data_IF_107075113602
#
_entry.id   IF_107075113602
#
_cell.length_a   1.000
_cell.length_b   1.000
_cell.length_c   1.000
_cell.angle_alpha   90.00
_cell.angle_beta   90.00
_cell.angle_gamma   90.00
#
_symmetry.space_group_name_H-M   'P 1'
#
loop_
_entity.id
_entity.type
_entity.pdbx_description
1 polymer ?
#
# COMPACT_ATOMS: atom_id res chain seq x y z
N UNK A 1 28.83 16.83 22.34
CA UNK A 1 27.49 16.06 22.15
C UNK A 1 26.39 15.49 21.24
N UNK A 2 26.70 15.01 20.78
CA UNK A 2 25.57 14.64 19.43
C UNK A 2 23.52 14.60 19.85
N UNK A 3 23.32 15.38 19.43
CA UNK A 3 21.69 14.89 19.68
C UNK A 3 21.00 14.23 18.44
N UNK A 4 22.26 13.24 17.41
CA UNK A 4 21.95 12.13 16.94
C UNK A 4 22.04 11.09 17.81
N UNK A 5 22.45 10.88 18.89
CA UNK A 5 22.46 9.34 20.36
C UNK A 5 20.92 9.07 20.26
N UNK A 6 20.12 10.07 21.12
CA UNK A 6 19.18 9.99 21.51
C UNK A 6 17.79 9.40 21.10
N UNK A 7 17.82 9.13 20.04
CA UNK A 7 17.19 9.12 18.93
C UNK A 7 16.87 6.92 18.80
N UNK A 8 16.09 6.99 19.53
CA UNK A 8 15.69 5.29 19.53
C UNK A 8 14.87 4.75 18.95
N UNK A 9 15.08 4.66 17.61
CA UNK A 9 14.33 5.38 16.42
C UNK A 9 13.44 3.73 16.02
N UNK A 10 11.88 3.67 16.58
CA UNK A 10 10.87 3.26 16.19
C UNK A 10 11.32 2.10 14.78
N UNK A 11 11.72 2.70 14.12
CA UNK A 11 11.59 2.26 12.68
C UNK A 11 13.43 1.97 12.35
N UNK A 12 13.37 0.68 11.18
CA UNK A 12 14.71 0.47 10.69
C UNK A 12 15.47 1.72 10.30
N UNK A 13 16.59 2.17 10.20
CA UNK A 13 17.49 3.20 9.73
C UNK A 13 17.78 2.29 8.56
N UNK A 14 18.78 2.80 7.46
CA UNK A 14 19.30 2.15 6.28
C UNK A 14 20.83 1.98 6.58
N UNK A 15 21.35 2.47 7.96
CA UNK A 15 22.80 2.04 8.11
C UNK A 15 22.43 0.73 8.81
N UNK A 16 21.62 -0.37 9.13
CA UNK A 16 21.47 -1.40 10.14
C UNK A 16 21.41 -2.52 8.68
N UNK A 17 21.23 -1.82 7.15
CA UNK A 17 21.37 -2.52 5.62
C UNK A 17 22.89 -2.62 5.35
N UNK A 18 23.61 -2.79 6.49
CA UNK A 18 24.50 -2.51 6.19
C UNK A 18 25.41 -3.81 4.49
N UNK A 19 24.60 -4.96 5.14
CA UNK A 19 24.52 -6.23 4.35
C UNK A 19 22.81 -6.54 3.34
N UNK A 20 22.89 -6.67 2.26
CA UNK A 20 21.36 -6.75 1.67
C UNK A 20 20.87 -8.08 2.37
N UNK A 21 19.76 -8.38 3.11
CA UNK A 21 19.06 -8.99 3.91
C UNK A 21 17.95 -9.23 2.70
N UNK A 22 17.54 -10.68 2.77
CA UNK A 22 16.75 -11.28 2.13
C UNK A 22 15.01 -10.72 3.59
N UNK A 23 14.34 -10.13 3.01
CA UNK A 23 13.18 -10.08 4.01
C UNK A 23 11.73 -10.47 3.54
N UNK A 24 11.30 -11.44 4.25
CA UNK A 24 9.68 -11.71 3.85
C UNK A 24 8.49 -10.86 4.28
N UNK A 25 7.70 -10.59 3.50
CA UNK A 25 6.75 -9.61 4.25
C UNK A 25 5.67 -10.29 5.17
N UNK A 26 5.51 -9.76 6.52
CA UNK A 26 4.89 -10.54 7.31
C UNK A 26 3.38 -10.19 7.77
N UNK A 27 3.25 -7.91 7.19
CA UNK A 27 2.07 -7.15 7.38
C UNK A 27 2.63 -6.02 7.17
N UNK A 28 1.27 -4.94 6.87
CA UNK A 28 1.96 -3.60 6.97
C UNK A 28 0.86 -2.79 7.56
N UNK A 29 1.17 -1.86 8.27
CA UNK A 29 0.42 -0.89 8.91
C UNK A 29 0.60 0.37 8.35
N UNK A 30 -0.13 1.43 8.60
CA UNK A 30 -0.27 2.96 8.20
C UNK A 30 -0.22 3.61 9.67
N UNK A 31 1.35 3.97 9.94
CA UNK A 31 1.39 4.70 11.34
C UNK A 31 2.06 5.89 10.86
N UNK A 32 1.55 7.06 11.32
CA UNK A 32 1.69 7.96 11.91
C UNK A 32 3.77 8.69 12.20
N UNK A 33 4.41 8.97 10.92
CA UNK A 33 5.78 8.89 11.15
C UNK A 33 6.23 10.59 11.80
N UNK A 34 5.16 11.94 11.83
CA UNK A 34 5.49 13.07 11.99
C UNK A 34 6.21 12.79 13.25
N UNK A 35 7.02 14.26 13.10
CA UNK A 35 7.28 14.97 14.50
C UNK A 35 6.68 15.63 14.84
N UNK A 36 6.31 15.01 17.10
CA UNK A 36 5.75 15.63 17.29
C UNK A 36 5.32 17.39 17.46
N UNK A 37 4.20 17.90 16.52
CA UNK A 37 3.96 19.46 16.44
C UNK A 37 3.92 19.84 15.25
N UNK A 38 4.24 18.93 14.53
CA UNK A 38 3.88 18.79 12.93
C UNK A 38 2.99 18.06 12.29
N UNK A 39 2.39 18.33 11.41
CA UNK A 39 0.86 17.78 10.45
C UNK A 39 1.13 16.26 10.44
N UNK A 40 0.26 15.32 10.71
CA UNK A 40 0.77 13.91 10.62
C UNK A 40 0.91 13.79 8.86
N UNK A 41 1.73 12.88 9.09
CA UNK A 41 2.22 12.40 8.19
C UNK A 41 2.14 11.00 8.10
N UNK A 42 1.04 10.31 7.79
CA UNK A 42 0.50 8.92 7.80
C UNK A 42 1.57 8.14 6.41
N UNK A 43 2.32 6.85 6.80
CA UNK A 43 3.31 6.30 5.87
C UNK A 43 3.07 5.25 5.94
N UNK A 44 3.49 3.99 5.08
CA UNK A 44 2.97 2.57 5.10
C UNK A 44 4.09 2.21 5.90
N UNK A 45 3.97 1.25 6.52
CA UNK A 45 5.11 0.82 7.41
C UNK A 45 4.98 -0.87 7.62
N UNK A 46 6.42 -1.65 7.14
CA UNK A 46 5.97 -3.11 6.77
C UNK A 46 6.81 -3.58 7.82
N UNK A 47 5.80 -5.00 8.39
CA UNK A 47 6.95 -5.56 8.95
C UNK A 47 7.07 -6.78 8.39
N UNK A 48 8.83 -7.24 8.95
CA UNK A 48 9.27 -8.60 8.04
C UNK A 48 9.44 -9.67 9.12
N UNK A 49 9.63 -10.81 8.43
CA UNK A 49 9.60 -11.92 9.65
C UNK A 49 11.16 -11.74 10.09
N UNK A 50 12.00 -11.60 8.98
CA UNK A 50 13.60 -11.30 9.67
C UNK A 50 14.29 -10.20 10.08
N UNK A 51 13.31 -9.26 10.32
CA UNK A 51 13.34 -7.83 11.08
C UNK A 51 12.59 -7.72 11.88
N UNK A 52 13.48 -7.62 13.56
CA UNK A 52 12.83 -6.94 14.47
C UNK A 52 11.79 -5.58 14.53
N UNK A 53 12.51 -4.88 13.91
CA UNK A 53 11.62 -3.47 13.17
C UNK A 53 11.16 -3.35 11.95
N UNK A 54 10.18 -2.91 12.37
CA UNK A 54 9.23 -2.25 10.23
C UNK A 54 9.88 -1.46 10.12
N UNK A 55 9.47 -1.32 8.69
CA UNK A 55 10.40 -0.39 8.22
C UNK A 55 9.27 0.67 7.21
N UNK A 56 9.78 1.85 7.67
CA UNK A 56 9.12 2.72 6.64
C UNK A 56 9.04 2.94 4.83
N UNK A 57 7.99 2.50 4.73
CA UNK A 57 7.83 2.75 3.16
C UNK A 57 7.73 3.96 2.81
N UNK A 58 7.99 4.14 1.64
CA UNK A 58 7.67 5.68 0.78
C UNK A 58 6.58 5.41 -0.55
N UNK A 59 5.96 6.15 -1.10
CA UNK A 59 5.32 5.77 -2.33
C UNK A 59 6.57 5.19 -3.55
N UNK A 60 7.54 5.31 -3.62
CA UNK A 60 8.47 5.03 -4.53
C UNK A 60 9.00 3.56 -4.37
N UNK A 61 8.81 3.48 -3.12
CA UNK A 61 9.41 2.17 -2.90
C UNK A 61 8.44 0.93 -2.84
N UNK A 62 6.91 1.56 -2.24
CA UNK A 62 5.61 0.75 -2.85
C UNK A 62 5.76 0.28 -4.21
N UNK A 63 6.10 1.49 -4.86
CA UNK A 63 6.02 1.31 -6.41
C UNK A 63 6.77 0.50 -7.26
N UNK A 64 8.30 0.42 -6.51
CA UNK A 64 9.51 -0.73 -6.33
C UNK A 64 9.10 -2.10 -6.48
N UNK A 65 8.28 -2.50 -5.21
CA UNK A 65 7.60 -3.34 -4.78
C UNK A 65 6.57 -3.95 -6.03
N UNK A 66 5.34 -2.90 -6.56
CA UNK A 66 4.86 -3.38 -6.50
C UNK A 66 5.55 -4.33 -8.41
N UNK A 67 6.04 -3.24 -8.83
CA UNK A 67 6.71 -3.89 -10.23
C UNK A 67 7.74 -5.01 -9.86
N UNK A 68 8.28 -5.46 -8.52
CA UNK A 68 8.81 -6.89 -8.39
C UNK A 68 8.18 -7.66 -8.10
N UNK A 69 6.55 -7.32 -7.70
CA UNK A 69 5.81 -8.53 -7.32
C UNK A 69 4.97 -9.03 -8.15
N UNK A 70 4.72 -7.14 -9.49
CA UNK A 70 3.65 -8.03 -10.59
C UNK A 70 2.15 -7.23 -10.20
N UNK A 71 2.21 -6.98 -8.76
CA UNK A 71 0.76 -6.71 -8.35
C UNK A 71 1.04 -5.11 -7.72
N UNK A 72 -0.41 -4.01 -8.16
CA UNK A 72 -0.86 -2.88 -7.33
C UNK A 72 -1.02 -3.26 -5.72
N UNK A 73 -1.75 -4.84 -5.27
CA UNK A 73 -2.31 -4.74 -4.09
C UNK A 73 -1.49 -5.21 -3.31
N UNK A 74 -1.37 -4.30 -1.75
CA UNK A 74 -0.26 -4.61 -0.77
C UNK A 74 -0.40 -5.63 -0.44
N UNK A 75 -1.26 -6.64 -0.52
CA UNK A 75 -2.03 -7.93 0.14
C UNK A 75 -1.86 -8.92 -0.13
N UNK A 76 -1.36 -8.78 -1.63
CA UNK A 76 -0.48 -9.43 -2.77
C UNK A 76 0.72 -9.86 -1.97
N UNK A 77 1.69 -9.01 -1.31
CA UNK A 77 2.64 -9.06 -1.11
C UNK A 77 3.05 -9.49 0.06
N UNK A 78 2.60 -9.79 1.00
CA UNK A 78 2.40 -10.54 1.87
C UNK A 78 2.96 -11.91 1.71
N UNK A 79 3.47 -13.05 2.52
CA UNK A 79 4.48 -13.57 2.43
C UNK A 79 5.61 -13.63 1.14
N UNK A 80 5.97 -12.71 0.28
CA UNK A 80 6.87 -12.33 -0.40
C UNK A 80 7.80 -12.03 -0.28
N UNK A 81 9.10 -12.32 -0.53
CA UNK A 81 10.47 -12.41 -0.31
C UNK A 81 11.15 -11.20 -1.48
N UNK A 82 11.68 -10.45 -0.37
CA UNK A 82 12.15 -9.04 -1.23
C UNK A 82 13.26 -8.84 -0.72
N UNK A 83 14.87 -8.76 -1.16
CA UNK A 83 16.10 -7.44 -0.44
C UNK A 83 16.02 -6.82 -0.07
N UNK A 84 16.10 -5.98 1.16
CA UNK A 84 16.46 -4.55 1.19
C UNK A 84 17.92 -4.34 1.62
N UNK A 85 18.60 -3.49 0.94
CA UNK A 85 19.69 -3.12 1.20
C UNK A 85 19.81 -1.96 1.57
N UNK A 86 21.12 -1.41 1.70
CA UNK A 86 21.39 0.17 2.01
C UNK A 86 21.73 0.69 0.26
N UNK A 87 21.40 1.54 -0.04
CA UNK A 87 21.39 1.88 -1.19
C UNK A 87 21.90 3.71 -0.74
N UNK A 88 23.31 3.72 -1.25
CA UNK A 88 23.53 5.10 -1.46
C UNK A 88 23.40 6.22 -2.85
N UNK A 89 22.18 5.62 -3.69
CA UNK A 89 22.24 6.70 -4.84
C UNK A 89 21.11 7.34 -4.60
N UNK A 90 20.16 6.84 -3.47
CA UNK A 90 19.03 7.25 -2.71
C UNK A 90 19.28 8.98 -2.85
N UNK A 91 17.88 9.52 -3.57
CA UNK A 91 17.91 11.44 -3.02
C UNK A 91 16.84 11.42 -1.88
N UNK A 92 16.89 12.39 -1.53
CA UNK A 92 15.79 13.19 -0.83
C UNK A 92 15.72 14.52 -1.09
N UNK A 93 14.43 14.67 -1.86
CA UNK A 93 14.77 15.87 -2.35
C UNK A 93 15.78 16.39 -3.26
N UNK A 94 16.89 17.79 -3.34
CA UNK A 94 17.77 18.06 -3.93
C UNK A 94 18.82 17.24 -3.41
N UNK A 95 19.10 16.37 -1.94
CA UNK A 95 20.57 15.85 -1.76
C UNK A 95 20.57 14.56 -1.47
N UNK A 96 21.38 14.01 -1.96
CA UNK A 96 21.84 12.57 -1.92
C UNK A 96 21.97 12.43 -0.76
N UNK A 97 21.11 11.44 0.06
CA UNK A 97 21.20 11.00 1.57
C UNK A 97 21.30 9.73 1.49
N UNK A 98 21.53 8.64 0.33
CA UNK A 98 21.11 7.65 0.84
C UNK A 98 20.21 6.85 1.69
N UNK A 99 19.57 5.54 0.95
CA UNK A 99 18.72 5.63 1.73
C UNK A 99 18.24 3.27 1.72
N UNK A 100 17.30 3.10 1.85
CA UNK A 100 16.81 1.68 1.93
C UNK A 100 16.09 1.42 0.41
N UNK A 101 17.33 0.59 -0.10
CA UNK A 101 16.67 -0.49 -1.30
C UNK A 101 15.99 -1.28 -1.37
N UNK A 102 15.24 -1.57 -2.43
CA UNK A 102 14.43 -3.11 -2.35
C UNK A 102 14.67 -3.23 -4.16
N UNK A 103 15.20 -5.06 -4.08
CA UNK A 103 15.69 -5.60 -5.38
C UNK A 103 14.42 -6.41 -4.97
N UNK A 104 14.38 -7.51 -6.37
CA UNK A 104 14.04 -8.58 -6.41
C UNK A 104 15.09 -9.54 -5.67
N UNK A 105 14.88 -11.04 -5.29
CA UNK A 105 15.32 -11.76 -4.70
C UNK A 105 15.99 -12.38 -6.57
N UNK A 106 17.19 -12.62 -6.23
CA UNK A 106 17.95 -13.49 -6.96
C UNK A 106 17.59 -14.75 -7.30
N UNK A 107 16.53 -15.52 -7.51
CA UNK A 107 15.59 -16.73 -7.08
C UNK A 107 14.52 -16.86 -8.11
N UNK A 108 14.06 -17.42 -9.12
CA UNK A 108 12.83 -17.47 -9.29
C UNK A 108 11.67 -18.16 -8.54
N UNK A 109 10.45 -17.08 -7.67
CA UNK A 109 9.65 -16.98 -6.72
C UNK A 109 9.01 -16.89 -8.13
N UNK A 110 8.95 -17.44 -9.02
CA UNK A 110 7.40 -17.32 -9.27
C UNK A 110 6.14 -16.91 -8.60
N UNK A 111 5.44 -15.73 -8.59
CA UNK A 111 4.47 -15.31 -7.77
C UNK A 111 3.10 -16.72 -8.35
N UNK A 112 3.07 -17.18 -7.28
CA UNK A 112 2.26 -18.22 -7.27
C UNK A 112 0.75 -17.07 -7.25
N UNK A 113 -0.07 -17.16 -8.17
CA UNK A 113 -1.47 -15.83 -7.45
C UNK A 113 -2.09 -17.29 -6.49
N UNK A 114 -2.03 -16.25 -5.52
CA UNK A 114 -2.91 -16.68 -4.60
C UNK A 114 -4.67 -16.58 -4.77
N UNK A 115 -5.14 -17.02 -5.11
CA UNK A 115 -5.96 -17.19 -6.35
C UNK A 115 -7.29 -16.47 -5.16
N UNK A 116 -7.40 -15.26 -4.70
CA UNK A 116 -8.35 -14.59 -4.79
C UNK A 116 -9.68 -15.30 -5.36
N UNK A 117 -10.83 -15.68 -4.97
CA UNK A 117 -11.62 -15.67 -5.72
C UNK A 117 -11.97 -14.41 -6.31
N UNK A 118 -12.87 -14.42 -7.44
CA UNK A 118 -13.65 -13.18 -7.65
C UNK A 118 -14.66 -12.55 -6.49
N UNK A 119 -14.28 -11.76 -6.46
CA UNK A 119 -15.59 -10.48 -5.79
C UNK A 119 -16.01 -10.05 -6.84
N UNK A 120 -17.08 -10.41 -7.50
CA UNK A 120 -18.22 -9.70 -8.41
C UNK A 120 -18.55 -8.58 -7.36
N UNK A 121 -18.22 -7.53 -7.45
CA UNK A 121 -18.76 -6.59 -6.88
C UNK A 121 -19.55 -5.99 -8.24
N UNK A 122 -21.33 -5.80 -7.48
CA UNK A 122 -22.30 -5.62 -8.40
C UNK A 122 -21.74 -4.07 -8.45
N UNK A 123 -21.52 -4.03 -10.23
CA UNK A 123 -21.26 -2.49 -10.91
C UNK A 123 -22.42 -1.95 -11.05
N UNK A 124 -23.27 -2.44 -10.38
CA UNK A 124 -24.63 -1.48 -10.80
C UNK A 124 -25.25 -0.42 -9.05
N UNK A 125 -24.14 0.48 -8.62
CA UNK A 125 -24.68 1.62 -7.69
C UNK A 125 -25.61 2.79 -9.42
N UNK A 126 -26.96 1.91 -9.85
CA UNK A 126 -27.81 2.75 -10.55
C UNK A 126 -28.08 4.29 -10.20
N UNK A 127 -27.07 5.24 -11.13
CA UNK A 127 -27.69 6.57 -10.60
C UNK A 127 -28.30 6.74 -11.87
N UNK A 128 -29.42 6.62 -11.12
CA UNK A 128 -30.78 6.93 -12.36
C UNK A 128 -31.77 7.86 -11.62
N UNK A 129 -31.46 9.09 -11.81
CA UNK A 129 -32.14 9.87 -11.84
C UNK A 129 -32.97 10.25 -13.23
N UNK A 130 -33.45 9.76 -13.07
CA UNK A 130 -34.77 9.89 -14.21
C UNK A 130 -35.79 10.65 -13.62
N UNK A 131 -35.47 12.22 -13.98
CA UNK A 131 -37.04 12.69 -14.42
C UNK A 131 -38.06 12.58 -15.36
N UNK A 132 -39.07 12.11 -15.14
CA UNK A 132 -40.40 12.88 -16.31
C UNK A 132 -41.11 11.31 -16.33
N UNK A 133 -42.45 11.33 -16.45
CA UNK A 133 -43.44 10.74 -17.27
C UNK A 133 -44.33 9.96 -16.87
N UNK A 134 -45.48 10.29 -16.55
CA UNK A 134 -46.90 9.45 -16.84
C UNK A 134 -47.21 8.10 -16.26
N UNK A 135 -48.02 8.53 -14.99
CA UNK A 135 -49.35 7.66 -14.11
C UNK A 135 -50.01 8.36 -15.06
N UNK A 136 -50.92 7.54 -15.78
CA UNK A 136 -52.34 7.83 -16.38
C UNK A 136 -52.99 6.97 -14.92
N UNK A 137 -53.33 7.10 -14.00
CA UNK A 137 -54.29 6.55 -13.25
C UNK A 137 -55.21 7.78 -12.86
N UNK A 138 -56.03 7.93 -13.17
CA UNK A 138 -57.06 8.75 -12.32
C UNK A 138 -57.24 8.02 -10.26
N UNK A 139 -57.23 8.72 -9.85
CA UNK A 139 -57.31 7.94 -8.43
C UNK A 139 -58.60 8.06 -7.49
N UNK A 140 -59.55 8.51 -8.77
CA UNK A 140 -60.86 8.79 -8.18
C UNK A 140 -62.12 7.27 -8.48
N UNK A 141 -61.80 6.81 -9.50
CA UNK A 141 -62.03 5.67 -10.21
C UNK A 141 -62.13 4.25 -10.43
N UNK A 142 -60.31 3.50 -10.34
CA UNK A 142 -59.75 2.47 -10.15
C UNK A 142 -60.50 1.41 -11.75
N UNK A 143 -60.81 1.99 -12.28
CA UNK A 143 -60.93 0.99 -13.33
C UNK A 143 -60.01 1.20 -15.01
N UNK A 144 -59.39 0.43 -15.40
CA UNK A 144 -58.17 0.63 -16.55
C UNK A 144 -58.69 0.97 -17.87
N UNK A 145 -58.82 2.24 -18.27
CA UNK A 145 -59.52 2.58 -19.87
C UNK A 145 -58.89 1.54 -21.45
N UNK A 146 -60.10 1.01 -21.98
CA UNK A 146 -59.49 -0.02 -23.15
C UNK A 146 -59.30 0.83 -24.20
N UNK A 147 -58.07 0.12 -24.92
CA UNK A 147 -57.66 0.70 -25.84
C UNK A 147 -58.26 2.10 -26.87
#
# INVERSE_FOLDING_TARGET
MKVSDFKQSKYMKKEDFATPTLATIASYAQSNVAMQGQKPDYRCVMEFQELDKPVVMNTTKLDIIAAITGSDEIDDWIGTKIVLFHDPDIKFGTKKVGGIGVRAPKGKFASQPLSKPKVNWPEDVDADLADGSDTGIDPETGEPIPF
#
